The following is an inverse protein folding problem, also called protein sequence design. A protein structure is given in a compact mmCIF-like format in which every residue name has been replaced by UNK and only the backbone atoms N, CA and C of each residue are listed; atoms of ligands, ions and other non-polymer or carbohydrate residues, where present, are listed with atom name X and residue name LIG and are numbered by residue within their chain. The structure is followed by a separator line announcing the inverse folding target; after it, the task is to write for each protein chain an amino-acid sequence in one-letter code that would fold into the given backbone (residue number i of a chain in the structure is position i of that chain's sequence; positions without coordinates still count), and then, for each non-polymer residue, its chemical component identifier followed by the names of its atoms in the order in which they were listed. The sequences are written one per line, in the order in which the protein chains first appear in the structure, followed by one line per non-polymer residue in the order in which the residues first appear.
data_IF_004621772017
#
_entry.id   IF_004621772017
#
_cell.length_a   1.000
_cell.length_b   1.000
_cell.length_c   1.000
_cell.angle_alpha   90.00
_cell.angle_beta   90.00
_cell.angle_gamma   90.00
#
_symmetry.space_group_name_H-M   'P 1'
#
loop_
_entity.id
_entity.type
_entity.pdbx_description
1 polymer ?
#
# COMPACT_ATOMS: atom_id res chain seq x y z
N UNK A 1 -9.00 -17.59 -0.44
CA UNK A 1 -8.66 -17.71 -2.39
C UNK A 1 -9.90 -17.57 -2.72
N UNK A 2 -9.99 -16.34 -3.79
CA UNK A 2 -11.14 -16.41 -4.69
C UNK A 2 -11.05 -17.46 -5.79
N UNK A 3 -12.63 -18.49 -5.66
CA UNK A 3 -12.00 -19.21 -6.64
C UNK A 3 -11.83 -19.53 -8.08
N UNK A 4 -11.06 -20.49 -8.30
CA UNK A 4 -10.80 -20.39 -9.66
C UNK A 4 -9.03 -19.66 -10.01
N UNK A 5 -8.79 -18.95 -8.90
CA UNK A 5 -7.39 -18.43 -8.90
C UNK A 5 -5.95 -20.10 -8.38
N UNK A 6 -5.30 -19.80 -9.04
CA UNK A 6 -4.09 -20.99 -8.33
C UNK A 6 -3.48 -20.55 -7.86
N UNK A 7 -3.21 -21.21 -6.75
CA UNK A 7 -2.54 -21.01 -5.35
C UNK A 7 -1.03 -21.64 -5.30
N UNK A 8 0.71 -20.79 -5.48
CA UNK A 8 1.37 -21.54 -4.87
C UNK A 8 1.61 -20.98 -3.86
N UNK A 9 2.41 -22.11 -3.37
CA UNK A 9 3.23 -21.95 -1.69
C UNK A 9 4.44 -20.92 -1.94
N UNK A 10 5.43 -21.49 -3.07
CA UNK A 10 6.46 -20.50 -3.34
C UNK A 10 6.15 -20.05 -4.46
N UNK A 11 6.62 -18.89 -4.66
CA UNK A 11 6.59 -18.10 -5.88
C UNK A 11 7.85 -18.61 -6.74
N UNK A 12 9.02 -19.13 -6.31
CA UNK A 12 10.98 -19.88 -7.71
C UNK A 12 10.05 -20.57 -7.99
N UNK A 13 9.03 -21.70 -7.83
CA UNK A 13 8.32 -22.55 -8.74
C UNK A 13 8.00 -22.18 -9.78
N UNK A 14 7.74 -21.13 -9.54
CA UNK A 14 7.07 -20.79 -11.09
C UNK A 14 7.68 -20.78 -12.08
N UNK A 15 7.89 -21.42 -13.65
CA UNK A 15 8.03 -21.92 -14.27
C UNK A 15 8.76 -20.58 -15.17
N UNK A 16 7.93 -19.97 -15.53
CA UNK A 16 8.15 -18.91 -16.29
C UNK A 16 7.71 -17.56 -15.99
N UNK A 17 7.91 -16.47 -15.43
CA UNK A 17 7.91 -14.73 -15.26
C UNK A 17 6.81 -14.49 -15.98
N UNK A 18 7.71 -14.60 -17.67
CA UNK A 18 7.24 -13.62 -18.72
C UNK A 18 5.98 -13.89 -19.19
N UNK A 19 5.50 -15.37 -19.04
CA UNK A 19 4.13 -15.48 -18.65
C UNK A 19 2.95 -14.84 -18.26
N UNK A 20 3.40 -13.52 -17.51
CA UNK A 20 2.44 -12.65 -17.01
C UNK A 20 2.74 -11.62 -17.29
N UNK A 21 1.48 -10.87 -17.64
CA UNK A 21 1.06 -9.77 -17.98
C UNK A 21 1.49 -8.40 -16.90
N UNK A 22 1.48 -8.53 -15.50
CA UNK A 22 1.85 -8.33 -14.20
C UNK A 22 2.41 -8.84 -13.34
N UNK A 23 3.27 -8.80 -12.32
CA UNK A 23 3.69 -9.09 -11.10
C UNK A 23 3.49 -8.01 -10.37
N UNK A 24 2.52 -8.07 -9.38
CA UNK A 24 2.18 -7.37 -8.20
C UNK A 24 2.75 -8.20 -7.20
N UNK A 25 3.98 -7.29 -6.15
CA UNK A 25 4.60 -7.31 -5.00
C UNK A 25 3.58 -6.64 -3.76
N UNK A 26 2.53 -7.41 -3.36
CA UNK A 26 1.62 -7.39 -2.37
C UNK A 26 2.09 -8.10 -0.84
N UNK A 27 3.47 -8.51 -0.45
CA UNK A 27 4.05 -8.91 0.33
C UNK A 27 4.28 -7.67 1.89
N UNK A 28 4.56 -8.37 3.01
CA UNK A 28 5.13 -7.42 3.71
C UNK A 28 6.24 -6.08 3.18
N UNK A 29 6.25 -4.80 4.27
CA UNK A 29 7.22 -4.00 3.59
C UNK A 29 8.43 -4.52 3.76
N UNK A 30 8.99 -5.36 4.58
CA UNK A 30 10.23 -5.94 5.45
C UNK A 30 11.03 -6.60 3.53
N UNK A 31 9.68 -7.85 3.38
CA UNK A 31 10.31 -8.49 2.29
C UNK A 31 10.15 -7.71 0.85
N UNK A 32 9.11 -6.76 0.54
CA UNK A 32 8.89 -6.47 -0.76
C UNK A 32 10.50 -6.15 -1.25
N UNK A 33 11.38 -5.57 -0.78
CA UNK A 33 12.72 -4.97 -0.97
C UNK A 33 13.43 -6.38 -1.96
N UNK A 34 13.24 -7.34 -0.98
CA UNK A 34 14.32 -7.84 -1.78
C UNK A 34 13.42 -8.66 -2.64
N UNK A 35 12.32 -9.21 -2.70
CA UNK A 35 11.68 -9.78 -3.67
C UNK A 35 11.65 -8.70 -5.21
N UNK A 36 11.63 -7.37 -4.89
CA UNK A 36 11.81 -5.93 -6.09
C UNK A 36 13.32 -6.49 -6.42
N UNK A 37 14.49 -6.21 -5.78
CA UNK A 37 15.78 -6.96 -6.23
C UNK A 37 15.61 -7.97 -7.09
N UNK A 38 15.02 -9.88 -6.44
CA UNK A 38 15.34 -10.76 -7.65
C UNK A 38 14.59 -10.66 -8.61
N UNK A 39 13.52 -9.75 -8.31
CA UNK A 39 13.08 -9.80 -9.84
C UNK A 39 13.47 -8.78 -11.04
N UNK A 40 14.36 -8.26 -10.56
CA UNK A 40 15.08 -7.33 -11.64
C UNK A 40 16.43 -7.89 -11.83
N UNK A 41 16.81 -8.97 -10.74
CA UNK A 41 17.95 -10.53 -12.03
C UNK A 41 17.00 -11.03 -12.25
N UNK A 42 15.73 -11.46 -12.40
CA UNK A 42 14.93 -11.95 -13.30
C UNK A 42 14.54 -11.97 -14.74
N UNK A 43 14.52 -10.35 -14.34
CA UNK A 43 14.01 -9.33 -15.63
C UNK A 43 13.12 -9.82 -16.60
N UNK A 44 11.71 -10.23 -15.71
CA UNK A 44 10.56 -9.82 -16.40
C UNK A 44 9.54 -9.57 -17.26
N UNK A 45 9.21 -9.62 -18.58
CA UNK A 45 8.50 -9.15 -19.44
C UNK A 45 7.37 -8.16 -19.22
N UNK A 46 6.42 -8.44 -18.44
CA UNK A 46 5.28 -7.96 -17.82
C UNK A 46 5.85 -6.61 -16.80
N UNK A 47 4.68 -5.97 -16.53
CA UNK A 47 4.80 -4.41 -15.61
C UNK A 47 5.05 -5.19 -14.45
N UNK A 48 5.80 -4.91 -13.39
CA UNK A 48 5.85 -4.99 -12.13
C UNK A 48 5.61 -3.87 -11.15
N UNK A 49 5.30 -4.05 -10.01
CA UNK A 49 4.73 -3.26 -9.27
C UNK A 49 4.28 -3.58 -7.68
N UNK A 50 4.61 -2.66 -6.98
CA UNK A 50 4.41 -2.96 -5.43
C UNK A 50 2.75 -2.21 -5.09
N UNK A 51 2.33 -2.56 -3.96
CA UNK A 51 1.41 -1.77 -3.05
C UNK A 51 1.34 -1.07 -1.73
N UNK A 52 2.85 -1.36 -1.37
CA UNK A 52 3.57 -0.61 -0.28
C UNK A 52 3.56 0.82 0.09
N UNK A 53 2.84 0.85 1.52
CA UNK A 53 2.38 2.73 1.91
C UNK A 53 3.70 3.40 2.06
N UNK A 54 4.95 2.65 2.09
CA UNK A 54 5.99 3.20 2.58
C UNK A 54 7.03 3.20 0.79
N UNK A 55 7.54 4.14 0.41
CA UNK A 55 8.22 3.63 -0.99
C UNK A 55 9.95 3.72 -0.69
N UNK A 56 10.18 4.49 0.19
CA UNK A 56 11.78 4.61 0.84
C UNK A 56 12.50 3.23 0.88
N UNK A 57 11.74 2.43 1.73
CA UNK A 57 12.20 0.67 1.67
C UNK A 57 12.45 0.30 0.88
N UNK A 58 11.62 0.31 -0.51
CA UNK A 58 11.35 0.11 -1.85
C UNK A 58 12.26 0.30 -2.80
N UNK A 59 13.11 1.54 -2.76
CA UNK A 59 13.81 2.33 -3.37
C UNK A 59 14.79 1.46 -4.43
N UNK A 60 15.21 1.15 -3.50
CA UNK A 60 16.79 0.20 -3.86
C UNK A 60 15.84 -0.54 -4.86
N UNK A 61 15.20 -1.60 -4.96
CA UNK A 61 14.44 -2.91 -5.45
C UNK A 61 13.92 -2.18 -6.77
N UNK A 62 13.22 -0.73 -6.27
CA UNK A 62 11.99 -0.43 -7.75
C UNK A 62 13.42 0.46 -8.72
N UNK A 63 14.44 0.73 -8.43
CA UNK A 63 15.51 1.56 -9.16
C UNK A 63 16.31 0.44 -9.80
N UNK A 64 16.78 -1.06 -8.91
CA UNK A 64 17.21 -2.29 -9.92
C UNK A 64 16.28 -2.64 -10.65
N UNK A 65 14.98 -2.66 -10.73
CA UNK A 65 14.48 -3.15 -11.32
C UNK A 65 14.31 -2.30 -12.97
N UNK A 66 14.11 -0.72 -12.49
CA UNK A 66 14.39 0.53 -13.29
C UNK A 66 15.69 0.08 -14.64
N UNK A 67 16.90 0.21 -13.76
CA UNK A 67 18.31 -0.28 -14.26
C UNK A 67 18.23 -1.75 -15.03
N UNK A 68 17.81 -2.70 -14.82
CA UNK A 68 17.53 -3.56 -15.52
C UNK A 68 16.43 -3.82 -16.62
N UNK A 69 15.90 -2.60 -16.77
CA UNK A 69 15.41 -1.99 -17.97
C UNK A 69 13.53 -2.72 -17.86
N UNK A 70 13.23 -3.38 -16.64
CA UNK A 70 11.92 -4.23 -16.33
C UNK A 70 10.95 -2.66 -16.66
N UNK A 71 9.47 -3.17 -16.77
CA UNK A 71 8.33 -2.14 -16.78
C UNK A 71 8.38 -1.73 -15.19
N UNK A 72 8.68 -0.82 -14.65
CA UNK A 72 8.39 -0.88 -13.04
C UNK A 72 7.31 0.48 -12.84
N UNK A 73 6.57 0.30 -12.08
CA UNK A 73 5.94 1.49 -11.20
C UNK A 73 5.88 0.88 -10.23
N UNK A 74 4.87 1.62 -8.76
CA UNK A 74 4.78 1.40 -7.64
C UNK A 74 3.13 1.86 -7.58
N UNK A 75 2.68 1.81 -6.49
CA UNK A 75 1.43 1.83 -6.30
C UNK A 75 1.06 2.34 -4.85
N UNK A 76 0.50 3.41 -4.42
CA UNK A 76 0.02 2.49 -3.06
C UNK A 76 -1.86 3.43 -2.51
N UNK A 77 -2.49 2.01 -3.18
CA UNK A 77 -3.73 2.07 -2.67
C UNK A 77 -4.06 3.07 -1.62
N UNK A 78 -5.17 4.07 -1.66
CA UNK A 78 -5.01 4.83 0.22
C UNK A 78 -6.30 4.12 0.36
N UNK A 79 -6.79 3.14 0.62
CA UNK A 79 -7.30 2.49 1.03
C UNK A 79 -7.50 1.06 1.73
N UNK A 80 -8.07 0.51 2.74
CA UNK A 80 -8.21 -1.06 3.34
C UNK A 80 -8.66 -1.98 2.69
N UNK A 81 -7.98 -3.15 2.78
CA UNK A 81 -8.74 -4.09 1.84
C UNK A 81 -10.34 -4.34 2.65
N UNK A 82 -11.08 -3.93 3.36
CA UNK A 82 -12.44 -3.91 3.81
C UNK A 82 -13.00 -2.93 2.61
N UNK A 83 -12.80 -2.00 2.15
CA UNK A 83 -12.75 -1.04 1.05
C UNK A 83 -13.49 -1.77 -0.14
N UNK A 84 -15.28 -2.28 -0.46
CA UNK A 84 -15.74 -3.02 -1.25
C UNK A 84 -16.23 -1.98 -2.66
N UNK A 85 -16.02 -0.43 -2.23
CA UNK A 85 -16.19 0.59 -3.51
C UNK A 85 -15.08 1.24 -3.84
N UNK A 86 -14.63 1.81 -4.78
CA UNK A 86 -13.56 2.65 -4.74
C UNK A 86 -13.71 4.65 -5.29
N UNK A 87 -15.28 4.39 -5.33
CA UNK A 87 -15.76 5.76 -5.41
C UNK A 87 -15.17 6.95 -4.17
N UNK A 88 -14.58 7.56 -4.82
CA UNK A 88 -13.89 8.53 -3.56
C UNK A 88 -12.69 8.08 -3.21
N UNK A 89 -12.13 7.01 -3.25
CA UNK A 89 -11.05 6.37 -3.02
C UNK A 89 -10.01 6.94 -3.67
N UNK A 90 -8.55 6.98 -3.62
CA UNK A 90 -7.32 7.04 -4.17
C UNK A 90 -6.20 6.29 -4.52
N UNK A 91 -5.98 6.48 -5.53
CA UNK A 91 -4.70 5.38 -5.75
C UNK A 91 -3.27 6.35 -6.30
N UNK A 92 -2.27 6.33 -5.62
CA UNK A 92 -1.32 7.06 -5.95
C UNK A 92 -0.36 6.20 -6.77
N UNK A 93 0.41 6.74 -7.89
CA UNK A 93 0.91 5.78 -8.68
C UNK A 93 2.50 6.27 -8.93
N UNK A 94 3.35 6.27 -8.46
CA UNK A 94 4.87 6.60 -8.50
C UNK A 94 5.41 6.14 -9.79
N UNK A 95 5.61 7.57 -10.57
CA UNK A 95 6.33 7.47 -12.06
C UNK A 95 7.93 7.29 -11.70
N UNK A 96 8.18 6.02 -12.32
CA UNK A 96 9.59 5.40 -12.10
C UNK A 96 10.54 5.50 -13.62
N UNK A 97 9.27 6.59 -14.06
CA UNK A 97 10.27 6.79 -15.45
C UNK A 97 9.69 6.14 -16.72
N UNK A 98 8.89 5.11 -16.40
CA UNK A 98 8.37 3.95 -17.56
C UNK A 98 6.81 4.43 -18.01
N UNK A 99 6.91 5.40 -18.83
CA UNK A 99 5.61 5.77 -19.48
C UNK A 99 4.57 4.39 -19.70
N UNK A 100 5.10 3.87 -20.02
CA UNK A 100 4.51 2.17 -20.53
C UNK A 100 3.61 1.68 -19.15
N UNK A 101 4.86 1.41 -18.42
CA UNK A 101 4.40 0.76 -17.16
C UNK A 101 3.47 1.51 -15.93
N UNK A 102 3.43 2.53 -16.38
CA UNK A 102 2.30 3.74 -15.48
C UNK A 102 1.65 3.45 -16.45
N UNK A 103 1.15 3.61 -17.62
CA UNK A 103 -0.09 3.66 -18.44
C UNK A 103 -0.83 2.55 -18.29
N UNK A 104 0.10 1.39 -17.69
CA UNK A 104 -0.51 0.01 -17.57
C UNK A 104 -1.14 0.03 -16.48
N UNK A 105 -0.88 0.20 -15.51
CA UNK A 105 -1.29 -0.14 -14.02
C UNK A 105 -2.28 0.86 -14.14
N UNK A 106 -2.63 2.12 -14.38
CA UNK A 106 -3.75 2.52 -14.19
C UNK A 106 -4.92 2.52 -14.71
N UNK A 107 -4.32 1.68 -15.87
CA UNK A 107 -5.49 1.09 -16.89
C UNK A 107 -6.28 0.17 -15.98
N UNK A 108 -5.70 -0.63 -14.71
CA UNK A 108 -6.39 -1.46 -14.19
C UNK A 108 -7.29 -0.63 -13.39
N UNK A 109 -7.01 0.59 -12.97
CA UNK A 109 -8.13 1.38 -12.05
C UNK A 109 -8.98 2.19 -12.87
N UNK A 110 -9.21 1.94 -14.14
CA UNK A 110 -10.17 2.98 -14.84
C UNK A 110 -11.60 2.45 -14.66
N UNK A 111 -11.93 1.25 -14.90
CA UNK A 111 -13.11 0.97 -14.35
C UNK A 111 -13.57 1.03 -13.32
N UNK A 112 -12.85 1.42 -12.18
CA UNK A 112 -13.05 1.75 -10.62
C UNK A 112 -13.72 3.06 -10.18
N UNK A 113 -13.89 3.87 -10.83
CA UNK A 113 -13.98 5.02 -10.18
C UNK A 113 -12.87 5.64 -9.20
N UNK A 114 -11.92 5.34 -8.83
CA UNK A 114 -11.07 5.62 -7.97
C UNK A 114 -10.13 6.75 -9.04
N UNK A 115 -9.92 8.01 -7.90
CA UNK A 115 -9.08 9.02 -8.49
C UNK A 115 -7.89 8.85 -8.41
N UNK A 116 -6.76 8.80 -8.90
CA UNK A 116 -5.47 8.63 -10.23
C UNK A 116 -4.88 9.42 -9.67
N UNK A 117 -3.70 9.36 -8.72
CA UNK A 117 -2.70 10.60 -8.42
C UNK A 117 -1.66 9.95 -8.87
N UNK A 118 -0.86 10.90 -9.48
CA UNK A 118 0.53 10.60 -9.96
C UNK A 118 1.49 11.55 -9.75
N UNK A 119 2.82 10.91 -9.09
CA UNK A 119 3.75 11.79 -8.81
C UNK A 119 4.87 11.12 -8.22
N UNK A 120 5.87 11.49 -8.24
CA UNK A 120 7.53 11.24 -7.61
C UNK A 120 7.52 10.54 -6.46
N UNK A 121 8.80 9.86 -6.17
CA UNK A 121 8.64 8.42 -5.25
C UNK A 121 9.19 9.62 -3.66
N UNK A 122 10.07 10.27 -3.74
CA UNK A 122 10.17 11.55 -3.29
C UNK A 122 9.01 12.43 -2.56
N UNK A 123 8.51 12.66 -3.44
CA UNK A 123 7.00 13.94 -2.79
C UNK A 123 5.81 12.95 -2.33
N UNK A 124 6.11 11.40 -2.78
CA UNK A 124 4.88 10.68 -2.41
C UNK A 124 5.74 10.42 -0.55
N UNK A 125 6.58 10.16 -0.21
CA UNK A 125 7.11 9.65 1.18
C UNK A 125 6.95 10.97 1.85
N UNK A 126 7.25 12.11 1.10
CA UNK A 126 7.17 13.55 2.03
C UNK A 126 5.54 14.25 2.64
N UNK A 127 4.95 13.47 1.37
CA UNK A 127 3.44 13.87 1.72
C UNK A 127 2.71 13.02 2.51
N UNK A 128 3.15 11.77 2.44
CA UNK A 128 2.64 10.23 3.23
C UNK A 128 3.12 10.76 4.69
N UNK A 129 4.15 10.85 5.44
CA UNK A 129 4.70 11.50 6.65
C UNK A 129 3.47 12.39 7.02
N UNK A 130 2.18 13.11 6.42
CA UNK A 130 1.86 14.01 6.73
C UNK A 130 0.16 13.31 7.18
N UNK A 131 0.29 12.65 5.83
CA UNK A 131 -1.36 12.00 5.62
C UNK A 131 -1.91 11.24 6.66
N UNK A 132 -0.72 10.23 6.57
CA UNK A 132 -0.68 8.52 7.44
C UNK A 132 0.06 8.76 8.75
N UNK A 133 1.64 9.33 8.29
CA UNK A 133 2.49 9.03 9.87
C UNK A 133 1.85 10.56 10.88
N UNK A 134 1.36 11.11 10.27
CA UNK A 134 0.88 12.13 11.73
C UNK A 134 -0.62 11.37 12.19
N UNK A 135 -1.36 11.11 11.14
CA UNK A 135 -2.93 10.14 11.60
C UNK A 135 -2.85 9.54 12.83
N UNK A 136 -1.43 8.42 12.26
CA UNK A 136 -1.69 7.35 13.18
C UNK A 136 -0.81 7.45 13.95
N UNK A 137 0.59 8.67 14.53
CA UNK A 137 0.97 9.25 15.64
C UNK A 137 -0.47 9.88 16.89
N UNK A 138 -0.90 10.22 16.09
CA UNK A 138 -2.14 11.10 16.92
C UNK A 138 -2.89 10.35 17.41
N UNK A 139 -3.68 8.83 16.99
CA UNK A 139 -4.30 7.80 17.14
C UNK A 139 -3.36 6.69 18.16
N UNK A 140 -2.03 6.73 17.99
CA UNK A 140 -1.21 5.65 19.27
C UNK A 140 -1.70 6.72 20.24
N UNK A 141 -1.04 8.09 20.40
CA UNK A 141 -1.01 8.83 21.59
C UNK A 141 -2.38 8.77 22.04
N UNK A 142 -3.41 8.95 21.13
CA UNK A 142 -4.82 8.88 21.87
C UNK A 142 -4.87 7.59 22.42
N UNK A 143 -4.75 6.44 22.09
CA UNK A 143 -4.77 4.91 22.73
C UNK A 143 -4.13 4.82 23.77
N UNK A 144 -3.09 5.25 23.97
CA UNK A 144 -1.49 5.37 24.99
C UNK A 144 -2.26 6.30 26.02
N UNK A 145 -3.08 7.44 25.55
CA UNK A 145 -3.47 8.46 26.92
C UNK A 145 -4.61 7.53 27.74
N UNK A 146 -5.65 6.47 26.66
CA UNK A 146 -6.90 5.87 27.04
C UNK A 146 -6.44 4.99 28.23
N UNK A 147 -5.23 4.05 27.74
CA UNK A 147 -4.94 2.71 28.49
C UNK A 147 -3.61 3.21 29.55
N UNK A 148 -3.28 4.64 30.00
CA UNK A 148 -2.43 4.55 30.47
C UNK A 148 -3.62 5.75 32.32
N UNK A 149 -4.87 6.11 31.64
CA UNK A 149 -5.66 6.58 32.59
C UNK A 149 -6.11 5.84 33.13
N UNK A 150 -6.02 4.87 33.85
CA UNK A 150 -6.48 3.73 34.53
C UNK A 150 -8.28 3.83 34.55
N UNK A 151 -8.82 4.34 33.56
CA UNK A 151 -10.19 4.35 33.64
C UNK A 151 -10.44 3.16 32.45
N UNK A 152 -11.98 2.50 33.14
CA UNK A 152 -12.64 1.25 32.64
C UNK A 152 -12.92 1.84 31.19
N UNK A 153 -12.52 1.09 30.30
CA UNK A 153 -13.08 0.77 28.67
C UNK A 153 -14.67 0.72 28.74
N UNK A 154 -15.62 0.47 29.39
CA UNK A 154 -16.83 0.74 29.61
C UNK A 154 -17.26 1.82 30.34
N UNK A 155 -16.75 2.53 30.84
CA UNK A 155 -17.29 3.51 31.74
C UNK A 155 -16.94 5.13 30.77
N UNK A 156 -16.02 5.33 29.88
CA UNK A 156 -16.03 6.35 28.86
C UNK A 156 -16.96 6.25 28.23
N UNK A 157 -17.04 5.75 27.12
CA UNK A 157 -18.90 5.72 26.77
C UNK A 157 -19.71 6.21 26.66
N UNK A 158 -19.79 6.24 28.13
CA UNK A 158 -21.27 6.80 28.32
C UNK A 158 -21.02 8.12 28.99
N UNK A 159 -19.97 8.73 29.13
CA UNK A 159 -19.45 10.08 29.24
C UNK A 159 -19.25 10.82 28.22
N UNK A 160 -18.98 10.18 27.04
CA UNK A 160 -18.68 10.48 25.47
C UNK A 160 -19.66 11.71 25.20
N UNK A 161 -18.46 12.44 24.02
CA UNK A 161 -19.09 13.14 23.41
C UNK A 161 -18.86 12.94 21.86
N UNK A 162 -19.38 13.56 20.99
CA UNK A 162 -19.69 13.21 19.49
C UNK A 162 -17.99 13.09 19.07
N UNK A 163 -17.66 14.18 19.77
CA UNK A 163 -16.04 14.30 19.17
C UNK A 163 -15.02 13.29 19.91
N UNK A 164 -14.96 12.47 20.79
CA UNK A 164 -14.70 11.62 21.46
C UNK A 164 -15.17 10.11 20.61
N UNK A 165 -16.74 9.58 20.18
CA UNK A 165 -16.62 8.70 19.42
C UNK A 165 -16.04 8.93 18.17
N UNK A 166 -15.99 9.78 17.31
CA UNK A 166 -15.66 9.79 16.11
C UNK A 166 -13.98 9.86 16.35
N UNK A 167 -13.47 10.33 17.36
CA UNK A 167 -11.87 9.75 17.51
C UNK A 167 -11.91 8.42 18.05
N UNK A 168 -12.26 7.91 18.32
CA UNK A 168 -12.71 6.51 19.05
C UNK A 168 -12.44 5.67 17.78
N UNK A 169 -13.36 5.97 17.24
CA UNK A 169 -14.20 5.21 15.83
C UNK A 169 -12.68 4.91 14.56
N UNK A 170 -12.13 6.38 14.57
CA UNK A 170 -10.83 6.44 13.83
C UNK A 170 -9.89 6.06 14.39
N UNK A 171 -9.60 5.91 15.81
CA UNK A 171 -8.60 5.30 16.36
C UNK A 171 -8.83 3.38 15.92
N UNK A 172 -9.78 3.33 16.26
CA UNK A 172 -10.28 2.13 16.57
C UNK A 172 -9.12 1.36 14.84
N UNK A 173 -10.04 2.19 13.73
CA UNK A 173 -9.58 1.46 12.49
C UNK A 173 -7.72 1.56 12.07
N UNK A 174 -7.57 2.64 12.92
CA UNK A 174 -6.06 2.57 12.67
C UNK A 174 -5.52 1.07 13.35
N UNK A 175 -5.65 0.77 14.70
CA UNK A 175 -5.37 -0.11 15.39
C UNK A 175 -5.63 -1.82 14.82
N UNK A 176 -6.36 -1.89 13.84
CA UNK A 176 -6.99 -2.93 13.03
C UNK A 176 -6.75 -2.77 12.02
N UNK A 177 -5.59 -1.71 11.42
CA UNK A 177 -5.02 -1.82 10.04
C UNK A 177 -3.65 -2.17 10.14
N UNK A 178 -2.67 -2.28 11.67
CA UNK A 178 -1.83 -2.68 11.86
C UNK A 178 -0.87 -3.96 12.23
#
# INVERSE_FOLDING_TARGET
AAPGIPVVADWHTLPDLNAFDFIVVATPLGASGAILNELALRRPSGVVFDLGSLKSPLRGGLNALKAAGVKVTSLHPMFGPSTELLTNRHVIFIDMGSAAALAAARGLFTPTMAEQVVMGLEEHDRLIAYVLGLSHALNIAFFTALAESGEAAPRLPRLSSTTFDAQLDVAGAVAEES
#
